data_IF_900313307358
#
_entry.id   IF_900313307358
#
_cell.length_a   1.000
_cell.length_b   1.000
_cell.length_c   1.000
_cell.angle_alpha   90.00
_cell.angle_beta   90.00
_cell.angle_gamma   90.00
#
_symmetry.space_group_name_H-M   'P 1'
#
loop_
_entity.id
_entity.type
_entity.pdbx_description
1 polymer ?
#
# COMPACT_ATOMS: atom_id res chain seq x y z
N UNK A 1 1.25 46.28 28.19
CA UNK A 1 -0.04 45.53 27.54
C UNK A 1 0.31 44.27 26.85
N UNK A 2 0.45 43.32 27.99
CA UNK A 2 0.95 42.01 27.47
C UNK A 2 -0.02 40.64 26.58
N UNK A 3 0.05 40.89 25.79
CA UNK A 3 -0.69 39.78 24.88
C UNK A 3 0.00 38.60 24.33
N UNK A 4 -0.08 37.80 25.76
CA UNK A 4 0.89 36.58 25.64
C UNK A 4 0.16 35.67 24.74
N UNK A 5 -0.14 36.04 23.20
CA UNK A 5 -0.85 34.69 22.75
C UNK A 5 -0.21 33.24 22.55
N UNK A 6 -0.98 32.65 23.79
CA UNK A 6 -0.94 31.24 24.23
C UNK A 6 -1.16 30.45 22.71
N UNK A 7 -0.75 30.65 21.40
CA UNK A 7 -0.61 29.69 20.84
C UNK A 7 0.06 28.09 21.45
N UNK A 8 -1.26 27.40 21.62
CA UNK A 8 -1.11 25.90 22.14
C UNK A 8 -0.69 25.23 20.08
N UNK A 9 0.54 25.23 19.91
CA UNK A 9 1.23 24.58 18.97
C UNK A 9 0.73 23.22 19.46
N UNK A 10 -0.43 22.64 18.42
CA UNK A 10 -1.19 21.46 18.54
C UNK A 10 0.69 21.08 17.77
N UNK A 11 0.96 19.96 18.74
CA UNK A 11 2.76 19.46 18.62
C UNK A 11 2.03 18.02 17.60
N UNK A 12 1.42 18.69 16.37
CA UNK A 12 1.31 17.40 15.07
C UNK A 12 2.16 16.63 15.30
N UNK A 13 2.49 15.36 16.13
CA UNK A 13 3.39 14.19 15.91
C UNK A 13 3.92 14.50 15.01
N UNK A 14 4.88 14.76 14.10
CA UNK A 14 5.18 14.36 12.97
C UNK A 14 5.95 13.18 13.13
N UNK A 15 6.02 11.60 12.58
CA UNK A 15 6.37 10.86 12.85
C UNK A 15 7.09 10.42 11.19
N UNK A 16 8.30 9.57 11.81
CA UNK A 16 8.94 9.07 10.88
C UNK A 16 8.49 7.67 10.18
N UNK A 17 7.86 7.46 9.12
CA UNK A 17 8.20 6.09 8.77
C UNK A 17 8.44 5.43 7.17
N UNK A 18 8.70 4.54 7.28
CA UNK A 18 9.63 3.63 6.22
C UNK A 18 8.72 4.40 5.03
N UNK A 19 10.05 4.65 3.55
CA UNK A 19 9.20 4.37 2.57
C UNK A 19 9.53 3.30 1.83
N UNK A 20 9.20 3.13 1.00
CA UNK A 20 9.09 1.84 -0.47
C UNK A 20 8.56 2.56 -1.45
N UNK A 21 9.77 1.97 -2.60
CA UNK A 21 9.76 2.32 -3.97
C UNK A 21 8.72 1.41 -4.54
N UNK A 22 7.37 1.86 -5.23
CA UNK A 22 6.46 1.38 -6.11
C UNK A 22 6.75 1.74 -7.60
N UNK A 23 6.86 0.72 -8.23
CA UNK A 23 7.27 0.41 -9.77
C UNK A 23 6.42 0.58 -10.52
N UNK A 24 5.44 1.45 -11.04
CA UNK A 24 4.11 1.66 -11.48
C UNK A 24 4.49 1.62 -13.17
N UNK A 25 3.51 -0.23 -13.85
CA UNK A 25 4.27 -0.33 -15.25
C UNK A 25 2.70 -0.01 -15.95
N UNK A 26 2.85 1.58 -16.69
CA UNK A 26 1.83 1.83 -17.08
C UNK A 26 1.36 1.20 -18.87
N UNK A 27 2.19 0.95 -19.32
CA UNK A 27 2.28 -0.09 -20.36
C UNK A 27 3.56 -0.81 -20.61
N UNK A 28 3.65 -1.39 -21.61
CA UNK A 28 4.74 -1.90 -22.47
C UNK A 28 6.29 -1.74 -21.71
N UNK A 29 6.06 -0.57 -22.18
CA UNK A 29 7.74 -0.13 -22.50
C UNK A 29 7.72 0.89 -21.11
N UNK A 30 6.73 1.90 -20.77
CA UNK A 30 6.72 2.63 -19.77
C UNK A 30 5.96 2.12 -18.07
N UNK A 31 7.96 2.27 -17.30
CA UNK A 31 7.55 2.14 -15.85
C UNK A 31 7.92 3.74 -15.16
N UNK A 32 7.38 3.93 -14.47
CA UNK A 32 7.53 4.90 -13.29
C UNK A 32 7.58 4.73 -11.81
N UNK A 33 8.73 5.21 -11.52
CA UNK A 33 9.01 4.59 -10.33
C UNK A 33 8.57 6.04 -9.19
N UNK A 34 7.58 5.17 -8.39
CA UNK A 34 7.29 6.60 -6.79
C UNK A 34 7.76 6.06 -5.59
N UNK A 35 7.91 7.12 -4.94
CA UNK A 35 8.31 6.73 -3.31
C UNK A 35 7.12 7.28 -2.70
N UNK A 36 6.86 6.27 -1.76
CA UNK A 36 5.53 6.19 -0.80
C UNK A 36 5.78 5.23 0.23
N UNK A 37 4.61 5.78 1.21
CA UNK A 37 4.44 4.75 2.02
C UNK A 37 4.26 3.64 2.16
N UNK A 38 3.91 2.61 2.60
CA UNK A 38 3.77 1.39 2.20
C UNK A 38 2.44 1.24 2.49
N UNK A 39 1.53 1.63 3.12
CA UNK A 39 -0.22 1.69 2.84
C UNK A 39 -0.47 2.49 1.38
N UNK A 40 0.06 2.95 1.22
CA UNK A 40 -0.44 4.11 -0.19
C UNK A 40 -0.17 2.94 -1.22
N UNK A 41 0.53 2.03 -1.21
CA UNK A 41 0.82 0.72 -2.22
C UNK A 41 -0.79 -0.08 -2.43
N UNK A 42 -1.43 -0.16 -1.39
CA UNK A 42 -2.36 -0.44 -1.82
C UNK A 42 -3.49 0.37 -3.23
N UNK A 43 -3.32 1.37 -2.56
CA UNK A 43 -4.35 2.73 -3.63
C UNK A 43 -3.47 2.40 -4.69
N UNK A 44 -2.22 2.69 -4.71
CA UNK A 44 -1.55 2.50 -6.32
C UNK A 44 -2.35 0.94 -6.86
N UNK A 45 -2.16 -0.03 -5.92
CA UNK A 45 -2.20 -1.45 -6.76
C UNK A 45 -4.11 -1.11 -6.99
N UNK A 46 -4.67 -0.49 -6.46
CA UNK A 46 -5.78 -0.60 -6.69
C UNK A 46 -6.16 0.26 -8.15
N UNK A 47 -5.89 1.52 -8.52
CA UNK A 47 -5.31 2.29 -9.31
C UNK A 47 -5.16 1.70 -11.06
N UNK A 48 -4.16 1.48 -10.61
CA UNK A 48 -3.44 0.97 -11.80
C UNK A 48 -3.46 -0.82 -11.91
N UNK A 49 -3.72 -1.20 -11.15
CA UNK A 49 -3.90 -2.76 -10.92
C UNK A 49 -3.02 -3.40 -10.20
N UNK A 50 -3.46 -4.63 -9.58
CA UNK A 50 -2.09 -5.93 -8.69
C UNK A 50 -1.22 -6.03 -9.61
N UNK A 51 -1.01 -6.44 -10.94
CA UNK A 51 -0.29 -6.85 -11.70
C UNK A 51 1.04 -6.33 -12.39
N UNK A 52 0.28 -4.95 -12.46
CA UNK A 52 1.00 -3.44 -12.67
C UNK A 52 2.37 -3.01 -11.43
N UNK A 53 1.59 -3.29 -10.27
CA UNK A 53 2.26 -2.45 -9.07
C UNK A 53 3.61 -3.08 -8.51
N UNK A 54 4.95 -2.81 -8.82
CA UNK A 54 5.82 -3.71 -7.66
C UNK A 54 6.12 -3.06 -6.73
N UNK A 55 6.35 -3.68 -6.15
CA UNK A 55 7.30 -2.92 -4.69
C UNK A 55 8.41 -3.58 -4.34
N UNK A 56 9.32 -2.45 -4.10
CA UNK A 56 10.51 -2.60 -3.63
C UNK A 56 10.91 -1.88 -2.31
N UNK A 57 11.40 -2.88 -1.26
CA UNK A 57 11.93 -2.19 0.08
C UNK A 57 12.63 -1.00 0.00
N UNK A 58 13.08 -0.38 0.54
CA UNK A 58 14.31 1.12 0.91
C UNK A 58 14.29 1.49 2.14
N UNK A 59 15.36 1.47 2.73
CA UNK A 59 15.83 2.34 3.86
C UNK A 59 15.92 4.08 3.75
N UNK A 60 14.97 4.04 3.23
CA UNK A 60 13.86 5.66 2.89
C UNK A 60 13.46 6.12 4.07
N UNK A 61 12.89 7.14 4.40
CA UNK A 61 12.20 7.25 5.63
C UNK A 61 11.51 8.78 4.62
N UNK A 62 10.08 8.99 5.66
CA UNK A 62 9.44 10.24 5.35
C UNK A 62 8.66 10.58 6.47
N UNK A 63 8.41 11.64 6.70
CA UNK A 63 7.47 12.45 7.50
C UNK A 63 6.33 12.43 7.56
N UNK A 64 5.29 12.19 8.39
CA UNK A 64 3.71 11.66 8.00
C UNK A 64 3.15 12.65 9.24
N UNK A 65 2.10 12.57 9.53
CA UNK A 65 1.27 13.37 10.48
C UNK A 65 -0.29 12.76 10.19
N UNK A 66 -0.34 11.76 11.07
CA UNK A 66 -1.24 10.63 11.09
C UNK A 66 -2.59 11.21 11.20
N UNK A 67 -3.12 12.37 11.80
CA UNK A 67 -3.99 13.40 12.05
C UNK A 67 -4.39 13.65 10.66
N UNK A 68 -3.47 14.01 10.34
CA UNK A 68 -4.10 14.79 8.61
C UNK A 68 -3.42 13.78 7.40
N UNK A 69 -3.17 12.58 7.34
CA UNK A 69 -2.88 11.83 6.21
C UNK A 69 -3.87 11.38 5.22
N UNK A 70 -5.19 10.99 6.09
CA UNK A 70 -6.61 10.58 5.51
C UNK A 70 -6.74 11.99 5.00
N UNK A 71 -6.79 13.17 5.07
CA UNK A 71 -7.37 14.41 4.15
C UNK A 71 -6.30 14.66 3.01
N UNK A 72 -4.54 14.44 3.16
CA UNK A 72 -3.99 14.00 2.35
C UNK A 72 -4.19 13.18 1.55
N UNK A 73 -3.96 11.81 1.61
CA UNK A 73 -4.62 10.85 0.59
C UNK A 73 -6.15 11.29 -0.21
N UNK A 74 -7.23 11.29 0.52
CA UNK A 74 -7.82 11.95 0.01
C UNK A 74 -8.00 12.95 -1.17
N UNK A 75 -7.02 13.98 -0.62
CA UNK A 75 -6.75 15.07 -1.63
C UNK A 75 -5.74 14.45 -2.80
N UNK A 76 -4.89 13.75 -2.51
CA UNK A 76 -4.01 13.22 -3.64
C UNK A 76 -4.97 12.01 -4.79
N UNK A 77 -5.74 11.11 -4.37
CA UNK A 77 -6.18 10.10 -4.63
C UNK A 77 -7.69 10.37 -5.12
N UNK A 78 -8.39 10.95 -4.19
CA UNK A 78 -10.05 11.36 -3.82
C UNK A 78 -9.98 10.68 -3.16
N UNK A 79 -11.78 10.59 -2.45
CA UNK A 79 -12.31 10.00 -1.49
C UNK A 79 -12.81 8.86 -1.83
N UNK A 80 -13.16 8.39 -2.90
CA UNK A 80 -14.02 7.04 -3.62
C UNK A 80 -12.70 6.37 -3.42
N UNK A 81 -11.41 6.69 -3.90
CA UNK A 81 -10.03 5.32 -4.02
C UNK A 81 -10.03 4.92 -2.86
N UNK A 82 -9.76 6.11 -1.91
CA UNK A 82 -9.14 5.60 -0.25
C UNK A 82 -9.89 5.32 0.08
N UNK A 83 -11.36 5.36 0.14
CA UNK A 83 -12.81 4.62 1.00
C UNK A 83 -12.84 3.10 0.57
N UNK A 84 -12.71 2.74 -1.03
CA UNK A 84 -12.78 1.46 -1.37
C UNK A 84 -11.57 0.85 -1.33
N UNK A 85 -10.17 1.59 -1.06
CA UNK A 85 -9.28 0.40 -0.39
C UNK A 85 -9.47 -0.15 1.12
N UNK A 86 -9.54 1.20 1.80
CA UNK A 86 -9.56 0.98 3.40
C UNK A 86 -11.01 0.52 4.14
N UNK A 87 -11.51 0.66 3.63
CA UNK A 87 -13.59 0.84 3.81
C UNK A 87 -14.20 1.88 4.14
N UNK A 88 -15.27 1.81 4.92
CA UNK A 88 -15.90 2.67 5.30
C UNK A 88 -15.09 3.21 6.49
N UNK A 89 -14.19 2.72 7.45
CA UNK A 89 -13.87 3.19 8.08
C UNK A 89 -12.14 3.81 8.43
N UNK A 90 -12.05 4.13 7.05
CA UNK A 90 -10.60 4.43 5.88
C UNK A 90 -9.40 5.30 7.12
N UNK A 91 -10.49 6.39 7.99
CA UNK A 91 -9.69 6.97 8.87
C UNK A 91 -8.72 6.28 9.89
N UNK A 92 -10.00 5.46 10.51
CA UNK A 92 -9.41 4.85 12.15
C UNK A 92 -8.40 3.78 11.33
N UNK A 93 -8.77 2.97 10.31
CA UNK A 93 -7.94 2.01 9.86
C UNK A 93 -6.47 2.57 9.35
N UNK A 94 -6.33 3.72 8.52
CA UNK A 94 -4.91 4.54 8.35
C UNK A 94 -4.67 4.67 9.17
N UNK A 95 -5.38 5.56 10.55
CA UNK A 95 -4.65 5.45 11.92
C UNK A 95 -3.69 4.67 12.54
N UNK A 96 -4.58 3.03 12.38
CA UNK A 96 -3.62 2.01 12.85
C UNK A 96 -2.37 1.81 12.13
N UNK A 97 -3.12 1.60 11.11
CA UNK A 97 -1.60 0.96 10.17
C UNK A 97 -0.66 1.98 10.14
N UNK A 98 -0.68 3.36 10.30
CA UNK A 98 0.27 4.33 10.26
C UNK A 98 0.58 4.04 12.06
N UNK A 99 0.41 4.11 12.96
CA UNK A 99 0.92 3.91 14.05
C UNK A 99 1.37 2.37 13.90
N UNK A 100 1.21 1.10 13.69
CA UNK A 100 1.58 0.12 13.58
C UNK A 100 2.79 -0.03 12.39
N UNK A 101 3.03 1.43 11.68
CA UNK A 101 4.21 1.22 11.26
C UNK A 101 5.37 2.15 11.58
N UNK A 102 4.63 3.04 12.89
CA UNK A 102 5.95 3.44 13.90
C UNK A 102 6.20 2.56 15.15
N UNK A 103 5.56 1.67 15.65
CA UNK A 103 6.08 0.79 16.34
C UNK A 103 6.74 -0.67 15.65
N UNK A 104 6.23 -1.11 14.55
CA UNK A 104 6.64 -2.06 13.55
C UNK A 104 7.29 -1.49 12.55
N UNK A 105 9.03 -0.91 12.90
CA UNK A 105 9.99 -1.16 12.49
C UNK A 105 10.73 -2.35 11.95
N UNK A 106 9.79 -3.39 11.98
CA UNK A 106 9.70 -4.96 11.52
C UNK A 106 8.21 -5.41 10.62
N UNK A 107 8.63 -4.95 9.44
CA UNK A 107 7.72 -5.62 8.31
C UNK A 107 6.81 -7.00 8.48
N UNK A 108 5.57 -7.22 9.01
CA UNK A 108 4.77 -8.85 8.48
C UNK A 108 4.49 -8.68 7.14
N UNK A 109 5.26 -9.24 6.24
CA UNK A 109 5.21 -9.53 5.23
C UNK A 109 3.79 -10.03 4.63
N UNK A 110 3.13 -9.57 4.08
CA UNK A 110 1.75 -9.99 3.72
C UNK A 110 1.82 -10.38 2.02
N UNK A 111 2.72 -10.86 1.43
CA UNK A 111 2.56 -11.72 0.94
C UNK A 111 1.97 -13.12 0.75
N UNK A 112 1.17 -13.61 1.36
CA UNK A 112 -0.25 -14.30 0.58
C UNK A 112 -1.59 -14.04 0.82
N UNK A 113 -2.09 -14.34 -0.17
CA UNK A 113 -2.85 -15.06 -0.66
C UNK A 113 -3.73 -14.85 -2.08
N UNK A 114 -2.80 -15.53 -2.87
CA UNK A 114 -4.06 -15.81 -4.44
C UNK A 114 -2.99 -16.55 -5.69
N UNK A 115 -2.33 -17.84 -4.84
CA UNK A 115 -2.34 -18.70 -5.49
C UNK A 115 -2.52 -19.65 -5.25
N UNK A 116 -4.21 -19.77 -4.90
CA UNK A 116 -5.20 -21.09 -5.39
C UNK A 116 -6.18 -20.75 -6.23
N UNK A 117 -6.64 -20.81 -7.53
CA UNK A 117 -7.39 -20.82 -8.28
C UNK A 117 -7.06 -20.96 -9.86
N UNK A 118 -6.84 -22.04 -10.27
CA UNK A 118 -6.80 -21.83 -12.19
C UNK A 118 -6.71 -23.44 -12.55
N UNK A 119 -6.55 -24.49 -12.53
CA UNK A 119 -6.76 -25.33 -13.22
C UNK A 119 -7.46 -25.03 -14.49
N UNK A 120 -6.72 -25.57 -15.50
CA UNK A 120 -7.40 -26.03 -16.69
C UNK A 120 -6.99 -27.61 -16.92
N UNK A 121 -7.54 -28.38 -16.97
CA UNK A 121 -7.46 -29.85 -17.94
C UNK A 121 -7.44 -29.27 -18.80
N UNK A 122 -6.71 -30.00 -19.48
CA UNK A 122 -6.19 -30.57 -21.38
C UNK A 122 -5.89 -32.42 -21.14
N UNK A 123 -6.67 -33.14 -21.77
CA UNK A 123 -6.61 -34.35 -21.49
C UNK A 123 -5.86 -34.98 -22.59
N UNK A 124 -5.37 -36.42 -22.26
CA UNK A 124 -5.25 -37.28 -23.60
C UNK A 124 -4.56 -38.64 -22.88
N UNK A 125 -5.60 -39.95 -23.14
CA UNK A 125 -5.15 -41.11 -23.15
C UNK A 125 -4.37 -41.47 -24.63
N UNK A 126 -3.08 -42.17 -24.47
CA UNK A 126 -3.23 -43.11 -25.08
C UNK A 126 -2.65 -44.71 -24.80
N UNK A 127 -3.38 -45.69 -25.05
CA UNK A 127 -3.22 -46.75 -24.88
C UNK A 127 -2.50 -47.95 -24.71
N UNK A 128 -2.19 -48.67 -24.07
CA UNK A 128 -1.78 -50.20 -24.43
C UNK A 128 -0.45 -50.67 -24.81
N UNK A 129 -0.55 -52.16 -23.56
CA UNK A 129 0.11 -53.09 -24.27
C UNK A 129 1.96 -53.99 -23.68
N UNK A 130 1.57 -54.00 -22.31
CA UNK A 130 2.02 -55.49 -22.37
C UNK A 130 3.15 -56.25 -22.76
N UNK A 131 3.99 -56.36 -21.66
CA UNK A 131 5.50 -57.74 -21.67
C UNK A 131 6.57 -57.50 -22.53
N UNK A 132 7.65 -57.63 -21.63
CA UNK A 132 8.56 -58.20 -21.87
C UNK A 132 9.33 -58.83 -20.81
#
# INVERSE_FOLDING_TARGET
>A
MNNSTNHKELIHSDFQIKEVEAVVRRDAFTTIHVYVPPYETNILRNLFGRENVTVFERPSKTTITPEQEYDRLCAKYGHEVVAKVFGEDDGDRLMEIVEGLMAEGQIPNQEQVLEKALEPEATQEIKGAKKR
#
